data_IF_830241555808
#
_entry.id   IF_830241555808
#
_cell.length_a   1.000
_cell.length_b   1.000
_cell.length_c   1.000
_cell.angle_alpha   90.00
_cell.angle_beta   90.00
_cell.angle_gamma   90.00
#
_symmetry.space_group_name_H-M   'P 1'
#
loop_
_entity.id
_entity.type
_entity.pdbx_description
1 polymer ?
#
# COMPACT_ATOMS: atom_id res chain seq x y z
N UNK A 1 39.88 -36.85 21.39
CA UNK A 1 38.86 -36.34 20.34
C UNK A 1 38.92 -35.20 19.80
N UNK A 2 39.88 -34.59 18.65
CA UNK A 2 39.43 -33.31 18.27
C UNK A 2 38.17 -33.02 17.89
N UNK A 3 38.10 -31.75 18.59
CA UNK A 3 36.98 -30.70 18.21
C UNK A 3 37.41 -29.94 17.56
N UNK A 4 37.03 -29.58 15.90
CA UNK A 4 37.20 -29.18 15.01
C UNK A 4 36.30 -28.40 14.56
N UNK A 5 36.11 -27.31 14.76
CA UNK A 5 35.88 -25.58 14.10
C UNK A 5 34.07 -25.56 14.23
N UNK A 6 34.10 -25.49 15.74
CA UNK A 6 33.03 -24.36 16.43
C UNK A 6 32.71 -22.81 15.47
N UNK A 7 32.18 -22.08 14.41
CA UNK A 7 32.12 -21.07 14.51
C UNK A 7 30.88 -20.25 15.32
N UNK A 8 30.90 -18.95 16.03
CA UNK A 8 30.34 -18.34 16.65
C UNK A 8 28.64 -18.55 17.13
N UNK A 9 28.05 -18.88 15.80
CA UNK A 9 26.61 -19.35 15.79
C UNK A 9 25.85 -20.42 16.45
N UNK A 10 26.22 -21.65 16.57
CA UNK A 10 25.88 -23.09 17.08
C UNK A 10 25.00 -23.65 15.57
N UNK A 11 25.05 -22.54 14.58
CA UNK A 11 23.87 -23.77 13.59
C UNK A 11 24.46 -24.44 12.40
N UNK A 12 23.93 -25.40 12.41
CA UNK A 12 23.91 -26.17 11.58
C UNK A 12 24.36 -26.09 9.99
N UNK A 13 25.37 -26.45 9.60
CA UNK A 13 26.50 -26.46 8.32
C UNK A 13 26.16 -27.38 6.89
N UNK A 14 25.63 -26.84 6.48
CA UNK A 14 25.80 -27.97 4.67
C UNK A 14 26.79 -28.83 4.88
N UNK A 15 28.10 -28.78 5.30
CA UNK A 15 28.85 -29.63 5.48
C UNK A 15 29.05 -31.04 6.84
N UNK A 16 28.05 -30.33 7.68
CA UNK A 16 27.42 -31.57 9.08
C UNK A 16 25.97 -32.16 8.29
N UNK A 17 25.08 -31.90 7.54
CA UNK A 17 24.25 -32.42 6.87
C UNK A 17 24.61 -33.21 6.07
N UNK A 18 25.42 -33.13 4.83
CA UNK A 18 26.71 -34.11 3.91
C UNK A 18 26.94 -34.96 5.02
N UNK A 19 27.77 -35.07 5.83
CA UNK A 19 28.43 -35.76 6.94
C UNK A 19 27.66 -36.33 7.27
N UNK A 20 26.08 -36.10 7.95
CA UNK A 20 25.02 -36.99 8.35
C UNK A 20 24.36 -37.62 7.54
N UNK A 21 24.36 -37.53 6.09
CA UNK A 21 23.77 -37.69 5.07
C UNK A 21 24.41 -38.89 4.43
N UNK A 22 25.56 -39.17 4.70
CA UNK A 22 27.02 -39.90 4.20
C UNK A 22 27.27 -39.59 3.06
N UNK A 23 27.35 -38.02 2.14
CA UNK A 23 27.39 -37.56 0.89
C UNK A 23 28.20 -36.18 0.53
N UNK A 24 28.99 -36.18 -0.26
CA UNK A 24 29.71 -35.08 -0.38
C UNK A 24 29.00 -33.99 -0.45
N UNK A 25 29.19 -32.36 0.08
CA UNK A 25 28.81 -31.34 0.48
C UNK A 25 28.02 -30.99 -1.22
N UNK A 26 28.95 -31.02 -2.20
CA UNK A 26 28.25 -31.05 -3.54
C UNK A 26 27.23 -31.93 -3.92
N UNK A 27 26.92 -32.96 -3.38
CA UNK A 27 25.35 -33.50 -3.62
C UNK A 27 24.30 -33.18 -2.28
N UNK A 28 24.84 -32.97 -1.12
CA UNK A 28 24.04 -32.68 -0.60
C UNK A 28 23.44 -31.18 -1.03
N UNK A 29 24.01 -30.27 -1.42
CA UNK A 29 23.82 -28.77 -1.98
C UNK A 29 22.60 -29.25 -2.64
N UNK A 30 22.86 -30.13 -4.00
CA UNK A 30 22.03 -30.73 -5.13
C UNK A 30 20.90 -31.10 -4.57
N UNK A 31 20.61 -32.10 -3.78
CA UNK A 31 19.93 -32.71 -3.52
C UNK A 31 18.75 -31.60 -2.83
N UNK A 32 19.37 -30.66 -1.54
CA UNK A 32 18.45 -29.80 -0.93
C UNK A 32 18.20 -28.40 -1.94
N UNK A 33 18.45 -28.70 -3.31
CA UNK A 33 18.57 -27.71 -4.41
C UNK A 33 17.37 -28.64 -5.57
N UNK A 34 17.04 -29.64 -5.30
CA UNK A 34 16.20 -30.71 -6.10
C UNK A 34 16.71 -30.65 -7.45
N UNK A 35 17.91 -31.15 -7.54
CA UNK A 35 18.70 -31.37 -9.24
C UNK A 35 18.27 -32.69 -9.51
N UNK A 36 17.56 -33.05 -10.55
CA UNK A 36 16.92 -34.35 -11.17
C UNK A 36 18.06 -35.46 -11.00
N UNK A 37 19.90 -34.61 -11.16
CA UNK A 37 20.67 -35.67 -11.42
C UNK A 37 20.99 -36.34 -10.46
N UNK A 38 20.00 -35.86 -8.91
CA UNK A 38 20.31 -36.78 -7.67
C UNK A 38 19.60 -37.75 -7.50
N UNK A 39 19.88 -39.13 -7.71
CA UNK A 39 19.30 -40.33 -6.93
C UNK A 39 18.02 -39.74 -5.80
N UNK A 40 16.24 -39.77 -5.80
CA UNK A 40 15.33 -39.63 -5.27
C UNK A 40 15.89 -40.69 -3.62
N UNK A 41 16.59 -41.10 -3.67
CA UNK A 41 16.58 -41.68 -2.76
C UNK A 41 17.51 -41.16 -1.60
N UNK A 42 18.94 -40.40 -2.30
CA UNK A 42 19.65 -40.03 -1.64
C UNK A 42 19.12 -38.06 -1.07
N UNK A 43 18.19 -37.52 -2.03
CA UNK A 43 17.28 -36.44 -1.81
C UNK A 43 16.41 -36.66 -0.53
N UNK A 44 15.81 -38.13 -0.54
CA UNK A 44 15.33 -38.36 1.05
C UNK A 44 16.03 -38.30 2.07
N UNK A 45 17.25 -38.89 1.92
CA UNK A 45 18.24 -38.99 2.84
C UNK A 45 19.11 -37.69 3.43
N UNK A 46 19.25 -36.65 2.37
CA UNK A 46 19.55 -35.30 2.82
C UNK A 46 18.72 -34.34 3.26
N UNK A 47 17.26 -34.74 2.87
CA UNK A 47 16.00 -34.03 3.30
C UNK A 47 16.02 -34.56 5.09
N UNK A 48 16.15 -36.14 5.44
CA UNK A 48 15.71 -36.39 6.44
C UNK A 48 16.94 -35.49 7.86
N UNK A 49 18.06 -36.03 7.27
CA UNK A 49 19.43 -35.12 7.65
C UNK A 49 19.29 -33.61 8.35
N UNK A 50 19.13 -33.00 7.10
CA UNK A 50 18.87 -31.38 7.22
C UNK A 50 17.83 -31.33 8.37
N UNK A 51 16.59 -31.84 8.08
CA UNK A 51 15.49 -32.37 9.09
C UNK A 51 15.84 -31.74 10.65
N UNK A 52 16.76 -33.22 10.98
CA UNK A 52 17.04 -33.79 12.06
C UNK A 52 17.88 -32.55 12.95
N UNK A 53 18.73 -32.12 11.83
CA UNK A 53 20.20 -31.41 12.75
C UNK A 53 19.07 -29.45 12.51
N UNK A 54 18.23 -30.01 12.41
CA UNK A 54 17.49 -28.33 11.77
C UNK A 54 18.26 -27.12 11.11
N UNK A 55 18.44 -27.98 10.13
CA UNK A 55 19.52 -26.99 9.08
C UNK A 55 18.55 -26.63 8.28
N UNK A 56 18.03 -24.80 7.93
CA UNK A 56 17.86 -24.49 7.22
C UNK A 56 18.76 -24.04 5.81
N UNK A 57 18.94 -24.08 4.95
CA UNK A 57 19.59 -23.52 4.04
C UNK A 57 20.05 -22.17 3.78
N UNK A 58 21.09 -21.63 4.03
CA UNK A 58 20.74 -20.24 3.82
C UNK A 58 20.47 -19.78 2.68
N UNK A 59 18.99 -18.60 2.41
CA UNK A 59 18.54 -18.18 2.13
C UNK A 59 20.01 -17.18 0.93
N UNK A 60 20.72 -16.54 1.49
CA UNK A 60 21.95 -15.80 0.85
C UNK A 60 23.15 -16.72 0.11
N UNK A 61 23.28 -18.07 0.46
CA UNK A 61 24.07 -19.03 -0.20
C UNK A 61 23.20 -19.33 -1.83
N UNK A 62 21.82 -19.70 -1.42
CA UNK A 62 21.04 -19.62 -2.05
C UNK A 62 20.59 -18.77 -3.25
N UNK A 63 20.48 -17.69 -2.89
CA UNK A 63 20.57 -16.53 -4.09
C UNK A 63 21.79 -16.13 -4.86
N UNK A 64 22.69 -16.47 -4.10
CA UNK A 64 24.17 -16.28 -4.95
C UNK A 64 24.37 -17.55 -5.34
N UNK A 65 23.74 -19.08 -5.72
CA UNK A 65 24.03 -20.02 -6.19
C UNK A 65 22.87 -19.64 -7.43
N UNK A 66 21.83 -19.14 -7.21
CA UNK A 66 21.15 -18.85 -7.97
C UNK A 66 20.47 -17.43 -9.01
N UNK A 67 20.87 -17.09 -8.56
CA UNK A 67 21.81 -15.05 -8.79
C UNK A 67 20.72 -14.37 -8.79
N UNK A 68 19.32 -14.90 -8.31
CA UNK A 68 17.80 -14.19 -8.18
C UNK A 68 17.34 -14.61 -6.81
N UNK A 69 17.13 -13.12 -5.59
CA UNK A 69 16.04 -13.24 -5.01
C UNK A 69 14.57 -13.71 -5.07
N UNK A 70 13.60 -14.38 -4.53
CA UNK A 70 12.46 -15.11 -4.26
C UNK A 70 11.61 -13.85 -3.93
N UNK A 71 11.79 -12.47 -3.62
CA UNK A 71 11.36 -11.64 -3.05
C UNK A 71 11.00 -10.73 -3.65
N UNK A 72 9.40 -9.86 -3.21
CA UNK A 72 8.71 -8.82 -4.00
C UNK A 72 9.39 -7.76 -2.90
N UNK A 73 9.72 -6.36 -2.84
CA UNK A 73 9.67 -5.67 -2.11
C UNK A 73 8.07 -4.99 -2.34
N UNK A 74 7.38 -4.46 -1.26
CA UNK A 74 6.27 -3.93 -1.05
C UNK A 74 6.61 -2.72 -0.09
N UNK A 75 6.31 -1.15 -0.49
CA UNK A 75 6.81 -0.16 0.21
C UNK A 75 5.73 0.46 0.19
N UNK A 76 4.74 0.46 1.61
CA UNK A 76 3.88 1.13 1.96
C UNK A 76 3.83 2.36 2.87
N UNK A 77 2.64 3.08 3.02
CA UNK A 77 2.99 4.77 3.58
C UNK A 77 2.74 4.48 5.20
N UNK A 78 1.93 3.20 5.34
CA UNK A 78 1.05 2.81 6.79
C UNK A 78 0.71 2.23 6.77
N UNK A 79 0.85 0.97 8.15
CA UNK A 79 0.33 -0.43 8.49
C UNK A 79 -0.75 -0.41 9.28
N UNK A 80 -1.02 1.34 10.27
CA UNK A 80 -1.88 1.39 10.44
C UNK A 80 -3.53 1.75 9.89
N UNK A 81 -3.27 2.25 8.68
CA UNK A 81 -4.65 2.21 7.56
C UNK A 81 -4.92 0.80 6.90
N UNK A 82 -6.03 0.89 7.09
CA UNK A 82 -6.48 -0.48 6.82
C UNK A 82 -6.92 -0.49 5.38
N UNK A 83 -7.06 0.88 4.47
CA UNK A 83 -6.54 1.44 2.96
C UNK A 83 -5.66 0.38 2.43
N UNK A 84 -4.34 0.30 2.95
CA UNK A 84 -2.88 -0.71 2.59
C UNK A 84 -2.86 -1.85 3.06
N UNK A 85 -3.72 -2.63 4.45
CA UNK A 85 -3.75 -4.19 4.50
C UNK A 85 -4.50 -4.70 3.58
N UNK A 86 -5.99 -4.28 2.60
CA UNK A 86 -6.72 -5.07 1.75
C UNK A 86 -5.64 -5.25 0.50
N UNK A 87 -4.93 -4.17 -0.01
CA UNK A 87 -3.94 -4.09 -0.61
C UNK A 87 -2.82 -5.01 -0.68
N UNK A 88 -2.22 -5.31 0.27
CA UNK A 88 -0.93 -5.86 1.11
C UNK A 88 -1.34 -7.63 0.67
N UNK A 89 -2.80 -7.74 1.55
CA UNK A 89 -3.63 -9.19 1.57
C UNK A 89 -3.58 -9.77 -0.33
N UNK A 90 -4.11 -8.31 -0.80
CA UNK A 90 -4.45 -8.93 -2.13
C UNK A 90 -3.13 -9.39 -3.50
N UNK A 91 -1.84 -8.54 -2.63
CA UNK A 91 -0.72 -8.51 -3.51
C UNK A 91 -0.19 -10.08 -2.80
N UNK A 92 -0.24 -10.28 -1.89
CA UNK A 92 0.09 -11.46 -1.23
C UNK A 92 -0.52 -13.25 -1.85
N UNK A 93 -1.93 -12.92 -1.78
CA UNK A 93 -2.20 -13.76 -2.68
C UNK A 93 -1.84 -14.21 -4.00
N UNK A 94 -1.81 -13.20 -5.01
CA UNK A 94 -1.18 -13.35 -5.92
C UNK A 94 0.30 -13.79 -6.30
N UNK A 95 1.25 -13.11 -5.65
CA UNK A 95 2.23 -13.74 -5.75
C UNK A 95 2.66 -15.07 -5.07
N UNK A 96 1.77 -15.29 -4.12
CA UNK A 96 2.04 -16.50 -3.60
C UNK A 96 1.70 -17.55 -4.15
N UNK A 97 1.03 -17.43 -5.43
CA UNK A 97 0.62 -18.64 -6.36
C UNK A 97 2.31 -18.96 -7.13
N UNK A 98 2.84 -17.66 -7.37
CA UNK A 98 3.93 -17.97 -8.00
C UNK A 98 5.34 -18.42 -6.90
N UNK A 99 5.12 -18.66 -5.91
CA UNK A 99 6.43 -18.90 -4.89
C UNK A 99 7.11 -17.73 -4.36
N UNK A 100 6.53 -16.55 -4.93
CA UNK A 100 7.35 -15.40 -4.08
C UNK A 100 6.94 -15.04 -2.84
N UNK A 101 8.04 -14.60 -1.86
CA UNK A 101 7.70 -13.96 -0.90
C UNK A 101 7.10 -12.16 -0.78
N UNK A 102 6.83 -12.00 0.24
CA UNK A 102 6.30 -10.34 0.44
C UNK A 102 7.24 -9.71 1.49
N UNK A 103 8.33 -8.64 0.75
CA UNK A 103 8.68 -8.02 1.89
C UNK A 103 8.27 -6.85 2.15
N UNK A 104 7.80 -6.53 3.05
CA UNK A 104 6.88 -5.18 3.79
C UNK A 104 7.83 -4.05 3.98
N UNK A 105 8.07 -2.90 3.77
CA UNK A 105 8.52 -1.74 4.29
C UNK A 105 7.39 -1.16 4.33
N UNK A 106 7.15 -0.43 6.00
CA UNK A 106 6.37 1.00 5.57
C UNK A 106 7.27 2.20 6.01
N UNK A 107 7.00 3.11 5.42
CA UNK A 107 7.81 4.41 5.24
C UNK A 107 7.14 5.30 5.78
N UNK A 108 6.13 5.47 6.96
CA UNK A 108 5.06 6.85 7.35
C UNK A 108 5.26 8.27 6.64
N UNK A 109 4.90 7.51 5.36
CA UNK A 109 4.93 8.85 4.65
C UNK A 109 6.02 9.96 4.73
N UNK A 110 7.40 9.66 5.12
CA UNK A 110 8.27 9.95 5.06
C UNK A 110 9.16 9.76 3.75
N UNK A 111 9.45 10.41 2.43
CA UNK A 111 10.52 10.31 1.12
C UNK A 111 12.10 9.89 1.80
N UNK A 112 12.55 10.00 3.04
CA UNK A 112 13.68 9.44 3.55
C UNK A 112 13.88 8.19 4.24
N UNK A 113 12.72 7.90 4.87
CA UNK A 113 12.61 6.23 4.98
C UNK A 113 12.14 5.81 4.18
N UNK A 114 11.25 6.12 3.25
CA UNK A 114 10.99 5.41 1.63
C UNK A 114 13.09 5.18 0.85
N UNK A 115 13.47 6.20 1.00
CA UNK A 115 15.23 6.04 0.29
C UNK A 115 15.87 5.17 0.80
N UNK A 116 16.07 5.03 2.46
CA UNK A 116 16.44 4.22 3.25
C UNK A 116 16.28 3.05 3.09
N UNK A 117 14.73 2.60 2.99
CA UNK A 117 13.90 0.64 2.73
C UNK A 117 14.39 0.81 1.31
N UNK A 118 14.06 1.36 0.22
CA UNK A 118 14.51 0.97 -1.10
C UNK A 118 15.95 0.68 -1.36
N UNK A 119 17.05 1.37 -0.43
CA UNK A 119 18.85 1.29 -0.59
C UNK A 119 18.91 -0.19 -0.04
N UNK A 120 18.03 -0.05 1.30
CA UNK A 120 18.29 -1.82 1.90
C UNK A 120 18.07 -3.08 1.20
N UNK A 121 16.94 -2.93 0.96
CA UNK A 121 16.01 -3.74 -0.16
C UNK A 121 16.92 -4.39 -1.43
N UNK A 122 17.42 -3.02 -2.20
CA UNK A 122 17.44 -3.10 -3.62
C UNK A 122 19.12 -4.24 -3.56
N UNK A 123 20.11 -3.99 -1.84
CA UNK A 123 21.25 -4.73 -1.89
C UNK A 123 21.21 -6.34 -2.20
N UNK A 124 20.11 -7.04 -1.67
CA UNK A 124 19.14 -8.32 -2.24
C UNK A 124 18.95 -8.50 -2.67
N UNK A 125 18.63 -7.82 -4.06
CA UNK A 125 18.30 -8.28 -5.92
C UNK A 125 16.82 -8.79 -5.96
N UNK A 126 16.46 -8.10 -5.15
CA UNK A 126 14.65 -8.50 -4.92
C UNK A 126 13.82 -8.61 -6.50
N UNK A 127 13.08 -9.78 -6.92
CA UNK A 127 12.61 -9.72 -8.29
C UNK A 127 12.12 -8.22 -8.70
N UNK A 128 11.36 -7.83 -7.98
CA UNK A 128 10.23 -6.46 -8.39
C UNK A 128 9.85 -5.87 -6.55
N UNK A 129 9.48 -4.35 -7.77
CA UNK A 129 9.11 -3.45 -6.04
C UNK A 129 7.40 -3.16 -6.66
N UNK A 130 7.30 -3.18 -5.53
CA UNK A 130 5.68 -2.29 -5.61
C UNK A 130 5.43 -1.34 -4.52
N UNK A 131 5.53 -0.42 -5.24
CA UNK A 131 5.85 1.25 -4.52
C UNK A 131 4.56 2.36 -4.22
N UNK A 132 4.11 2.40 -3.26
CA UNK A 132 2.37 3.75 -3.42
C UNK A 132 2.89 4.99 -3.76
N UNK A 133 2.47 5.12 -4.82
CA UNK A 133 2.23 6.59 -5.06
C UNK A 133 3.51 7.13 -6.05
N UNK A 134 3.65 8.68 -6.55
CA UNK A 134 4.97 8.88 -7.13
C UNK A 134 5.75 9.71 -6.66
N UNK A 135 5.78 10.85 -5.23
CA UNK A 135 6.52 11.48 -4.66
C UNK A 135 7.36 11.17 -4.14
N UNK A 136 8.41 10.58 -4.58
CA UNK A 136 9.92 9.55 -4.16
C UNK A 136 10.92 11.00 -3.89
N UNK A 137 11.99 10.70 -3.37
CA UNK A 137 13.33 11.67 -3.79
C UNK A 137 13.65 11.34 -4.49
N UNK A 138 14.92 12.25 -5.53
CA UNK A 138 15.07 12.03 -6.61
C UNK A 138 16.73 10.94 -6.60
N UNK A 139 17.07 10.94 -5.31
CA UNK A 139 17.78 9.51 -4.88
C UNK A 139 16.88 8.04 -5.21
N UNK A 140 16.01 8.09 -4.83
CA UNK A 140 15.04 6.72 -4.84
C UNK A 140 14.40 6.96 -5.88
N UNK A 141 14.20 7.65 -6.86
CA UNK A 141 14.20 7.93 -8.18
C UNK A 141 15.24 6.91 -9.27
N UNK A 142 16.61 7.55 -9.07
CA UNK A 142 17.65 7.17 -9.67
C UNK A 142 18.31 5.48 -9.53
N UNK A 143 17.64 5.31 -7.79
CA UNK A 143 17.93 3.71 -7.36
C UNK A 143 17.13 2.60 -8.37
N UNK A 144 15.63 3.12 -8.19
CA UNK A 144 15.08 2.28 -9.32
C UNK A 144 15.28 2.36 -10.78
N UNK A 145 15.61 3.59 -11.14
CA UNK A 145 15.77 3.65 -12.24
C UNK A 145 17.07 2.82 -12.87
N UNK A 146 18.42 2.75 -11.79
CA UNK A 146 19.99 1.98 -12.04
C UNK A 146 19.43 0.77 -11.80
N UNK A 147 18.74 0.24 -10.63
CA UNK A 147 18.18 -1.43 -10.29
C UNK A 147 18.47 -1.95 -11.45
N UNK A 148 17.69 -1.53 -12.77
CA UNK A 148 16.91 -2.60 -13.76
C UNK A 148 15.89 -3.66 -12.99
N UNK A 149 16.07 -3.34 -11.90
CA UNK A 149 14.18 -4.13 -11.33
C UNK A 149 12.94 -3.85 -11.79
N UNK A 150 12.24 -4.34 -12.18
CA UNK A 150 10.50 -3.72 -12.82
C UNK A 150 9.99 -3.15 -10.88
N UNK A 151 9.97 -2.02 -11.50
CA UNK A 151 8.44 -1.52 -10.64
C UNK A 151 8.05 -1.30 -10.73
N UNK A 152 6.18 -1.47 -9.81
CA UNK A 152 5.11 -0.80 -10.52
C UNK A 152 4.48 -0.30 -9.15
N UNK A 153 3.77 1.05 -9.72
CA UNK A 153 3.82 1.87 -8.96
C UNK A 153 1.63 1.88 -8.32
N UNK A 154 1.80 2.10 -7.39
CA UNK A 154 0.10 1.88 -7.07
C UNK A 154 -0.86 3.11 -5.93
N UNK A 155 -1.84 3.30 -6.22
CA UNK A 155 -2.96 4.10 -5.76
C UNK A 155 -3.14 5.83 -6.14
N UNK A 156 -2.05 5.55 -7.39
CA UNK A 156 -2.28 7.19 -8.02
C UNK A 156 -1.58 6.49 -9.68
N UNK A 157 -2.07 7.24 -10.39
CA UNK A 157 -1.73 7.25 -11.67
C UNK A 157 -0.72 8.40 -12.11
N UNK A 158 0.54 8.33 -12.95
CA UNK A 158 1.55 9.35 -13.85
C UNK A 158 1.41 9.05 -15.26
N UNK A 159 1.34 9.83 -16.19
CA UNK A 159 1.43 9.37 -17.45
C UNK A 159 2.63 9.94 -17.75
N UNK A 160 3.49 10.56 -17.43
CA UNK A 160 4.49 11.36 -17.49
C UNK A 160 5.89 10.55 -17.43
N UNK A 161 6.11 9.55 -16.48
CA UNK A 161 7.15 9.20 -16.10
C UNK A 161 7.14 7.67 -16.88
N UNK A 162 6.91 7.10 -17.94
CA UNK A 162 6.87 6.21 -18.68
C UNK A 162 6.84 4.88 -17.87
N UNK A 163 6.27 5.04 -16.45
CA UNK A 163 6.65 4.04 -15.08
C UNK A 163 5.01 3.24 -15.43
N UNK A 164 5.29 1.87 -15.35
CA UNK A 164 4.12 1.15 -14.75
C UNK A 164 3.38 1.61 -13.54
N UNK A 165 2.07 1.74 -13.26
CA UNK A 165 0.76 1.95 -12.38
C UNK A 165 -0.10 1.58 -12.81
N UNK A 166 -0.82 1.11 -11.58
CA UNK A 166 -2.29 0.79 -11.52
C UNK A 166 -2.94 1.60 -10.09
N UNK A 167 -3.76 2.22 -10.19
CA UNK A 167 -4.50 2.73 -9.57
C UNK A 167 -5.94 3.83 -9.79
N UNK A 168 -6.03 5.03 -9.48
CA UNK A 168 -7.39 5.63 -10.23
C UNK A 168 -7.09 7.46 -9.83
N UNK A 169 -7.63 8.11 -10.13
CA UNK A 169 -7.41 10.07 -10.43
C UNK A 169 -7.86 10.23 -9.55
N UNK A 170 -7.49 10.32 -8.29
CA UNK A 170 -7.16 11.29 -7.18
C UNK A 170 -8.13 12.69 -7.33
N UNK A 171 -7.81 13.36 -8.21
CA UNK A 171 -8.72 14.43 -8.35
C UNK A 171 -10.00 14.53 -9.48
N UNK A 172 -10.21 13.60 -9.77
CA UNK A 172 -11.68 13.17 -10.45
C UNK A 172 -12.68 12.80 -9.36
N UNK A 173 -11.66 11.94 -8.29
CA UNK A 173 -12.72 11.54 -7.14
C UNK A 173 -13.09 12.58 -6.21
N UNK A 174 -12.33 13.25 -6.14
CA UNK A 174 -12.56 14.87 -5.60
C UNK A 174 -13.48 15.70 -6.32
N UNK A 175 -13.70 15.63 -7.24
CA UNK A 175 -14.75 16.58 -8.74
C UNK A 175 -15.63 16.03 -7.90
N UNK A 176 -16.02 14.59 -7.96
CA UNK A 176 -17.04 13.80 -7.65
C UNK A 176 -17.93 13.82 -6.80
N UNK A 177 -16.83 13.86 -5.42
CA UNK A 177 -17.42 14.46 -3.98
C UNK A 177 -18.14 15.59 -4.31
N UNK A 178 -17.04 16.50 -4.81
CA UNK A 178 -17.87 18.19 -5.16
C UNK A 178 -19.16 18.17 -5.46
N UNK A 179 -19.07 17.75 -6.85
CA UNK A 179 -20.20 17.49 -7.70
C UNK A 179 -21.36 16.92 -7.08
N UNK A 180 -20.76 15.65 -6.38
CA UNK A 180 -22.39 15.00 -5.67
C UNK A 180 -22.87 15.78 -4.60
N UNK A 181 -22.01 16.86 -3.67
CA UNK A 181 -23.33 17.38 -2.77
C UNK A 181 -23.77 18.82 -3.15
N UNK A 182 -23.17 19.50 -4.32
CA UNK A 182 -24.14 20.61 -5.13
C UNK A 182 -24.62 19.50 -5.99
N UNK A 183 -25.06 18.51 -6.37
CA UNK A 183 -26.22 18.00 -7.28
C UNK A 183 -27.34 17.27 -5.79
N UNK A 184 -27.06 17.21 -4.52
CA UNK A 184 -27.86 17.40 -3.71
C UNK A 184 -28.31 19.11 -2.92
N UNK A 185 -27.98 19.56 -3.71
CA UNK A 185 -28.65 20.86 -3.17
C UNK A 185 -27.72 21.84 -2.16
N UNK A 186 -26.47 21.47 -1.93
CA UNK A 186 -25.70 22.14 -0.76
C UNK A 186 -24.95 23.29 -1.70
N UNK A 187 -24.48 24.01 -0.95
CA UNK A 187 -23.82 25.30 -1.90
C UNK A 187 -22.46 25.81 -0.86
N UNK A 188 -22.71 25.75 0.45
CA UNK A 188 -20.89 26.02 1.55
C UNK A 188 -20.26 24.51 1.99
N UNK A 189 -19.62 24.76 1.23
CA UNK A 189 -18.57 23.17 0.67
C UNK A 189 -17.21 23.34 1.67
N UNK A 190 -17.54 22.87 2.48
CA UNK A 190 -15.98 23.06 3.41
C UNK A 190 -14.97 20.92 2.52
N UNK A 191 -13.88 21.44 2.51
CA UNK A 191 -12.46 19.88 2.67
C UNK A 191 -11.75 20.21 3.17
N UNK A 192 -11.97 19.19 4.21
CA UNK A 192 -11.07 18.79 5.45
C UNK A 192 -9.80 17.78 5.50
N UNK A 193 -8.68 18.21 5.14
CA UNK A 193 -7.62 17.27 5.22
C UNK A 193 -6.81 17.23 6.26
N UNK A 194 -6.21 15.94 6.62
CA UNK A 194 -5.12 15.44 7.62
C UNK A 194 -3.82 14.62 6.71
N UNK A 195 -2.76 14.64 7.33
CA UNK A 195 -1.63 13.82 6.42
C UNK A 195 -0.88 14.89 5.91
N UNK A 196 -1.46 15.70 4.59
CA UNK A 196 -1.40 16.24 3.59
C UNK A 196 -0.23 15.41 2.65
N UNK A 197 -0.41 14.32 2.50
CA UNK A 197 0.22 13.40 0.89
C UNK A 197 -0.49 14.11 0.47
N UNK A 198 0.87 13.38 -0.82
CA UNK A 198 -0.08 14.17 -2.55
C UNK A 198 -1.27 13.64 -2.94
N UNK A 199 -1.67 12.45 -2.40
CA UNK A 199 -2.97 11.93 -2.91
C UNK A 199 -4.42 13.12 -2.79
N UNK A 200 -3.72 13.19 -1.06
CA UNK A 200 -5.00 14.31 -0.63
C UNK A 200 -5.02 15.24 -1.07
N UNK A 201 -3.47 16.37 -1.42
CA UNK A 201 -3.49 17.46 -2.25
C UNK A 201 -4.14 17.71 -3.25
N UNK A 202 -4.42 15.83 -4.33
CA UNK A 202 -4.88 15.82 -5.80
C UNK A 202 -6.27 15.91 -5.48
N UNK A 203 -6.80 15.13 -4.54
CA UNK A 203 -8.17 15.38 -4.11
C UNK A 203 -8.90 16.79 -4.13
N UNK A 204 -8.04 16.83 -3.07
CA UNK A 204 -8.69 18.65 -2.39
C UNK A 204 -8.86 19.32 -4.01
N UNK A 205 -7.57 19.62 -4.79
CA UNK A 205 -7.45 20.45 -6.01
C UNK A 205 -8.96 19.90 -7.43
N UNK A 206 -9.37 18.77 -6.98
CA UNK A 206 -10.34 18.15 -7.70
C UNK A 206 -11.83 18.77 -7.39
N UNK A 207 -11.99 18.93 -5.96
CA UNK A 207 -12.99 19.33 -4.99
C UNK A 207 -12.81 21.12 -5.80
N UNK A 208 -11.95 21.49 -4.88
CA UNK A 208 -11.54 22.73 -5.28
C UNK A 208 -12.16 23.54 -6.70
N UNK A 209 -11.40 22.78 -7.70
CA UNK A 209 -12.08 22.86 -9.20
C UNK A 209 -13.48 23.17 -9.38
N UNK A 210 -14.41 22.19 -9.00
CA UNK A 210 -15.23 22.04 -9.09
C UNK A 210 -16.18 23.34 -8.85
N UNK A 211 -15.91 24.08 -7.36
CA UNK A 211 -15.95 25.08 -6.60
C UNK A 211 -16.19 25.99 -7.76
N UNK A 212 -14.82 26.21 -7.80
CA UNK A 212 -14.37 27.22 -8.40
C UNK A 212 -15.26 27.79 -9.49
N UNK A 213 -15.32 26.61 -10.56
CA UNK A 213 -16.20 26.52 -11.77
C UNK A 213 -17.64 26.79 -11.59
N UNK A 214 -18.11 26.48 -10.30
CA UNK A 214 -19.59 26.71 -9.82
C UNK A 214 -19.48 28.15 -9.57
N UNK A 215 -18.35 29.18 -8.95
CA UNK A 215 -18.40 30.36 -8.00
C UNK A 215 -18.51 30.09 -6.97
N UNK A 216 -18.73 29.22 -6.05
CA UNK A 216 -19.10 28.97 -4.57
C UNK A 216 -17.62 28.52 -4.02
N UNK A 217 -16.51 28.58 -4.69
CA UNK A 217 -15.06 28.49 -4.09
C UNK A 217 -15.00 29.17 -2.73
N UNK A 218 -14.65 29.27 -1.76
CA UNK A 218 -14.43 29.90 -0.13
C UNK A 218 -13.14 29.38 0.36
N UNK A 219 -11.95 30.20 0.35
CA UNK A 219 -10.28 29.62 0.63
C UNK A 219 -10.59 29.61 2.08
N UNK A 220 -11.75 29.86 3.10
CA UNK A 220 -11.79 29.68 4.32
C UNK A 220 -12.02 28.38 4.61
N UNK A 221 -12.66 27.80 3.95
CA UNK A 221 -13.25 26.36 4.21
C UNK A 221 -12.59 25.81 3.37
N UNK A 222 -11.34 25.64 3.39
CA UNK A 222 -10.30 24.67 3.28
C UNK A 222 -9.11 24.42 4.63
N UNK A 223 -10.04 23.42 5.69
CA UNK A 223 -9.41 23.07 6.61
C UNK A 223 -8.69 22.27 6.30
N UNK A 224 -7.22 22.02 6.93
CA UNK A 224 -6.00 21.68 6.24
C UNK A 224 -4.65 21.18 7.95
N UNK A 225 -4.50 20.21 8.18
CA UNK A 225 -3.36 20.07 8.71
C UNK A 225 -2.30 18.68 8.32
N UNK A 226 -1.17 18.90 8.85
CA UNK A 226 -0.01 17.71 8.66
C UNK A 226 -0.12 17.06 9.98
N UNK A 227 -0.92 17.01 11.05
CA UNK A 227 -1.05 15.96 11.75
C UNK A 227 -1.75 14.50 11.06
N UNK A 228 -1.30 13.25 11.69
CA UNK A 228 -2.09 12.13 11.19
C UNK A 228 -3.59 11.79 11.39
N UNK A 229 -4.29 11.29 10.46
CA UNK A 229 -5.86 10.78 10.42
C UNK A 229 -5.96 10.19 11.69
N UNK A 230 -7.12 10.60 12.31
CA UNK A 230 -7.59 9.72 13.68
C UNK A 230 -9.25 10.36 13.37
N UNK A 231 -10.07 9.43 13.89
CA UNK A 231 -11.34 9.85 14.39
C UNK A 231 -11.42 10.93 15.32
N UNK A 232 -10.43 10.80 16.09
CA UNK A 232 -10.64 12.20 17.47
C UNK A 232 -10.62 13.23 17.05
N UNK A 233 -9.76 13.72 15.70
CA UNK A 233 -9.23 14.88 15.14
C UNK A 233 -10.12 15.09 14.28
N UNK A 234 -10.86 13.99 13.26
CA UNK A 234 -11.94 14.41 12.87
C UNK A 234 -13.30 15.65 13.46
N UNK A 235 -13.22 14.58 14.85
CA UNK A 235 -14.70 15.61 15.54
C UNK A 235 -13.99 17.07 15.57
N UNK A 236 -12.68 16.98 16.48
CA UNK A 236 -12.01 18.17 16.85
C UNK A 236 -11.93 19.18 15.05
N UNK A 237 -12.18 19.01 14.21
CA UNK A 237 -11.87 19.68 12.95
C UNK A 237 -13.09 19.92 12.63
N UNK A 238 -14.17 18.96 12.92
CA UNK A 238 -15.78 19.66 12.27
C UNK A 238 -16.13 20.33 13.83
N UNK A 239 -16.07 20.26 14.97
CA UNK A 239 -16.29 21.34 16.21
C UNK A 239 -15.93 22.90 15.66
N UNK A 240 -14.73 22.74 15.01
CA UNK A 240 -14.18 24.24 15.05
C UNK A 240 -14.78 24.47 13.22
N UNK A 241 -14.50 23.57 12.37
CA UNK A 241 -15.25 24.23 11.61
C UNK A 241 -16.72 24.81 11.55
N UNK A 242 -17.16 24.19 12.51
CA UNK A 242 -18.90 25.00 13.04
C UNK A 242 -18.96 25.93 13.17
N UNK A 243 -18.14 26.17 14.56
CA UNK A 243 -18.14 27.32 15.21
C UNK A 243 -17.31 28.39 14.48
N UNK A 244 -16.70 28.09 13.47
CA UNK A 244 -16.33 29.59 12.53
C UNK A 244 -17.34 29.55 11.54
N UNK A 245 -18.04 29.20 11.05
CA UNK A 245 -18.72 28.51 9.98
C UNK A 245 -20.15 27.75 10.32
N UNK A 246 -21.10 28.71 10.98
CA UNK A 246 -22.55 27.92 11.20
C UNK A 246 -23.19 27.57 10.04
N UNK A 247 -22.90 28.34 8.90
CA UNK A 247 -23.80 28.45 7.82
C UNK A 247 -22.87 26.92 6.46
N UNK A 248 -21.95 26.21 6.60
CA UNK A 248 -21.25 25.16 5.92
C UNK A 248 -22.77 24.27 5.91
N UNK A 249 -22.80 23.33 4.82
CA UNK A 249 -24.02 22.51 4.67
C UNK A 249 -23.27 20.97 4.29
N UNK A 250 -22.19 21.15 3.43
CA UNK A 250 -21.49 20.23 3.30
C UNK A 250 -20.27 20.00 3.51
N UNK A 251 -19.60 18.98 3.80
CA UNK A 251 -17.87 18.19 3.92
C UNK A 251 -17.94 17.39 3.39
N UNK A 252 -16.28 17.65 2.82
CA UNK A 252 -15.82 16.27 2.24
C UNK A 252 -14.22 16.33 2.76
N UNK A 253 -14.37 14.82 3.59
CA UNK A 253 -13.52 14.63 4.43
C UNK A 253 -11.75 13.81 3.14
N UNK A 254 -11.21 14.12 3.83
CA UNK A 254 -10.02 13.59 2.67
C UNK A 254 -9.92 11.65 3.14
N UNK A 255 -10.34 11.32 4.04
CA UNK A 255 -10.52 9.80 4.31
C UNK A 255 -11.83 9.48 5.27
N UNK A 256 -12.38 8.38 5.77
CA UNK A 256 -13.22 7.65 6.29
C UNK A 256 -13.02 8.24 7.56
N UNK A 257 -11.93 8.35 8.25
CA UNK A 257 -11.54 8.33 9.79
C UNK A 257 -12.13 10.00 10.32
N UNK A 258 -11.46 10.58 9.06
CA UNK A 258 -11.62 12.13 10.03
C UNK A 258 -13.44 12.18 9.67
N UNK A 259 -14.09 11.52 8.48
CA UNK A 259 -15.44 11.66 8.08
C UNK A 259 -16.38 11.36 9.65
N UNK A 260 -16.32 9.52 10.07
CA UNK A 260 -16.95 9.17 10.86
C UNK A 260 -16.58 10.11 12.19
N UNK A 261 -15.27 10.53 12.91
CA UNK A 261 -15.12 11.36 13.65
C UNK A 261 -16.47 12.32 13.57
N UNK A 262 -16.36 12.91 12.61
CA UNK A 262 -17.28 14.10 12.39
C UNK A 262 -18.29 13.95 12.82
N UNK A 263 -19.25 13.00 12.66
CA UNK A 263 -20.51 12.25 12.68
C UNK A 263 -20.76 11.84 13.98
N UNK A 264 -19.80 11.42 14.35
CA UNK A 264 -19.88 11.38 16.19
C UNK A 264 -20.02 12.28 16.62
N UNK A 265 -18.86 13.40 16.30
CA UNK A 265 -19.07 15.07 16.95
C UNK A 265 -20.68 15.55 16.80
N UNK A 266 -21.23 15.38 15.49
CA UNK A 266 -22.47 16.25 14.97
C UNK A 266 -23.85 15.65 15.85
N UNK A 267 -23.13 14.35 16.36
CA UNK A 267 -24.66 13.72 17.37
C UNK A 267 -24.02 14.09 18.67
N UNK A 268 -22.64 14.57 18.77
CA UNK A 268 -22.57 15.33 20.76
C UNK A 268 -23.23 16.98 20.34
N UNK A 269 -23.09 17.61 19.37
CA UNK A 269 -23.04 18.68 19.29
C UNK A 269 -25.12 18.89 18.63
N UNK A 270 -25.32 17.93 18.78
CA UNK A 270 -26.82 17.98 18.17
C UNK A 270 -27.46 18.51 16.97
N UNK A 271 -26.14 18.59 15.98
CA UNK A 271 -25.86 18.60 14.57
C UNK A 271 -26.78 17.59 13.35
N UNK A 272 -27.85 17.63 12.80
CA UNK A 272 -28.14 16.83 12.29
C UNK A 272 -27.90 16.46 10.67
N UNK A 273 -27.43 15.25 10.63
CA UNK A 273 -27.22 14.54 9.38
C UNK A 273 -28.49 13.64 8.50
N UNK A 274 -28.27 14.06 7.37
CA UNK A 274 -27.78 15.00 6.75
C UNK A 274 -28.89 15.96 6.25
N UNK A 275 -29.75 16.73 7.13
CA UNK A 275 -30.43 17.60 7.15
C UNK A 275 -29.81 18.91 7.18
N UNK A 276 -28.88 19.24 7.96
CA UNK A 276 -28.08 20.50 8.49
C UNK A 276 -26.79 20.20 7.73
N UNK A 277 -26.31 19.22 7.43
CA UNK A 277 -24.94 19.19 7.03
C UNK A 277 -24.75 17.68 6.58
N UNK A 278 -24.32 17.74 5.07
CA UNK A 278 -23.96 16.14 4.75
C UNK A 278 -22.23 16.21 4.70
N UNK A 279 -21.92 15.09 4.93
CA UNK A 279 -21.11 14.48 5.11
C UNK A 279 -20.42 13.08 3.99
N UNK A 280 -19.26 13.35 3.32
CA UNK A 280 -18.75 12.88 2.16
C UNK A 280 -17.40 12.20 2.75
N UNK A 281 -16.80 10.79 2.71
CA UNK A 281 -15.95 10.16 3.25
C UNK A 281 -14.90 10.04 1.78
N UNK A 282 -14.10 9.27 2.12
CA UNK A 282 -13.16 8.78 1.11
C UNK A 282 -12.61 7.81 1.49
N UNK A 283 -12.47 6.46 0.80
CA UNK A 283 -11.53 5.42 1.13
C UNK A 283 -13.48 4.12 1.10
N UNK A 284 -14.60 4.23 1.53
CA UNK A 284 -15.52 3.79 2.28
C UNK A 284 -14.56 2.31 2.44
N UNK A 285 -13.74 2.60 4.45
CA UNK A 285 -13.53 2.05 5.07
C UNK A 285 -14.43 1.23 5.67
N UNK A 286 -14.51 -0.02 6.32
CA UNK A 286 -15.47 -0.82 6.36
C UNK A 286 -16.86 -0.59 7.62
N UNK A 287 -16.00 0.43 8.49
CA UNK A 287 -16.81 0.99 9.51
C UNK A 287 -17.86 1.87 8.98
N UNK A 288 -17.44 3.05 7.78
CA UNK A 288 -18.63 3.75 7.05
C UNK A 288 -19.87 2.77 7.02
N UNK A 289 -20.18 1.86 6.73
CA UNK A 289 -21.14 1.10 6.02
C UNK A 289 -22.05 0.98 7.40
N UNK A 290 -21.61 0.84 8.50
CA UNK A 290 -22.31 0.33 10.15
C UNK A 290 -22.35 1.44 10.83
N UNK A 291 -22.28 2.86 10.27
CA UNK A 291 -22.40 4.31 11.27
C UNK A 291 -23.49 4.76 10.99
N UNK A 292 -24.57 5.21 12.06
CA UNK A 292 -25.78 6.04 12.12
C UNK A 292 -25.85 7.64 12.27
N UNK A 293 -26.10 7.75 10.97
CA UNK A 293 -26.03 7.40 9.80
C UNK A 293 -24.95 6.76 9.21
N UNK A 294 -25.22 5.83 8.24
CA UNK A 294 -24.05 5.44 7.26
C UNK A 294 -23.34 6.69 6.43
N UNK A 295 -22.12 6.66 6.14
CA UNK A 295 -21.48 7.28 5.88
C UNK A 295 -21.47 7.22 3.73
N UNK A 296 -21.97 8.19 3.82
CA UNK A 296 -21.64 8.66 1.62
C UNK A 296 -19.94 8.30 1.67
N UNK A 297 -19.20 7.66 0.88
CA UNK A 297 -18.27 8.18 0.77
C UNK A 297 -17.76 7.11 -0.67
N UNK A 298 -16.28 7.86 -1.41
CA UNK A 298 -15.86 7.08 -2.09
C UNK A 298 -14.92 5.90 -2.04
N UNK A 299 -15.29 5.10 -2.66
CA UNK A 299 -15.17 3.48 -2.47
C UNK A 299 -13.58 3.50 -3.78
N UNK A 300 -12.00 3.23 -2.74
CA UNK A 300 -11.39 2.93 -3.98
C UNK A 300 -11.39 1.42 -4.06
N UNK A 301 -10.67 1.13 -5.19
CA UNK A 301 -10.52 -0.26 -5.67
C UNK A 301 -9.18 -0.99 -4.87
N UNK A 302 -9.08 -1.05 -3.29
CA UNK A 302 -7.17 -1.41 -2.99
C UNK A 302 -7.07 -2.74 -3.14
N UNK A 303 -8.61 -3.86 -3.08
CA UNK A 303 -8.34 -5.14 -3.61
C UNK A 303 -7.87 -5.56 -4.99
N UNK A 304 -8.69 -4.73 -6.03
CA UNK A 304 -8.06 -4.45 -7.02
C UNK A 304 -6.79 -4.27 -7.45
N UNK A 305 -6.34 -2.78 -7.05
CA UNK A 305 -5.09 -2.18 -6.74
C UNK A 305 -4.15 -3.23 -6.71
N UNK A 306 -4.15 -3.88 -5.37
CA UNK A 306 -3.09 -4.89 -5.20
C UNK A 306 -3.02 -6.36 -5.96
N UNK A 307 -4.01 -6.54 -6.36
CA UNK A 307 -4.07 -8.20 -7.30
C UNK A 307 -3.52 -8.00 -9.02
N UNK A 308 -4.03 -6.63 -9.28
CA UNK A 308 -3.35 -5.92 -10.43
C UNK A 308 -2.21 -5.47 -10.73
N UNK A 309 -1.82 -4.85 -9.56
CA UNK A 309 -0.27 -4.15 -9.68
C UNK A 309 0.81 -5.50 -9.51
N UNK A 310 0.61 -6.24 -9.02
CA UNK A 310 1.24 -7.53 -8.78
C UNK A 310 1.20 -8.43 -9.90
N UNK A 311 -0.09 -8.61 -10.44
CA UNK A 311 -0.05 -9.24 -11.90
C UNK A 311 0.77 -8.24 -13.10
N UNK A 312 0.54 -7.21 -13.17
CA UNK A 312 1.55 -6.33 -13.95
C UNK A 312 3.23 -6.64 -13.55
N UNK A 313 3.09 -6.82 -12.37
CA UNK A 313 4.68 -6.88 -11.62
C UNK A 313 4.92 -8.58 -12.40
N UNK A 314 4.04 -9.29 -12.21
CA UNK A 314 4.87 -10.62 -12.84
C UNK A 314 4.55 -11.04 -14.31
N UNK A 315 4.06 -9.82 -15.20
CA UNK A 315 4.27 -10.17 -16.24
C UNK A 315 5.43 -8.86 -16.98
N UNK A 316 5.70 -8.11 -16.31
CA UNK A 316 7.02 -7.61 -16.15
C UNK A 316 8.42 -8.79 -16.40
N UNK A 317 8.29 -9.87 -14.88
CA UNK A 317 8.89 -10.85 -14.52
C UNK A 317 9.43 -11.73 -16.00
N UNK A 318 7.99 -11.90 -16.34
CA UNK A 318 7.81 -12.94 -17.95
C UNK A 318 7.64 -12.35 -18.57
N UNK A 319 8.10 -11.43 -19.08
CA UNK A 319 8.76 -10.63 -20.00
C UNK A 319 7.79 -10.52 -20.75
N UNK A 320 6.74 -10.49 -20.86
CA UNK A 320 4.66 -9.90 -21.36
C UNK A 320 4.74 -8.30 -21.31
N UNK A 321 4.84 -7.90 -22.53
CA UNK A 321 4.49 -6.40 -22.55
C UNK A 321 3.08 -5.91 -21.91
N UNK A 322 3.77 -5.05 -20.96
CA UNK A 322 1.81 -4.41 -20.20
C UNK A 322 1.75 -3.46 -20.00
N UNK A 323 0.68 -2.71 -20.23
CA UNK A 323 0.59 -1.79 -20.29
C UNK A 323 0.89 -0.63 -18.99
N UNK A 324 0.89 0.62 -19.40
CA UNK A 324 2.08 0.90 -18.32
C UNK A 324 1.25 1.78 -17.37
N UNK A 325 0.01 1.42 -17.80
CA UNK A 325 -1.30 2.38 -16.78
C UNK A 325 -1.90 1.96 -17.14
N UNK A 326 -2.41 1.23 -15.97
CA UNK A 326 -3.88 0.49 -15.24
C UNK A 326 -4.74 1.59 -14.47
N UNK A 327 -5.96 2.24 -15.27
CA UNK A 327 -6.76 2.96 -14.56
C UNK A 327 -7.89 1.76 -13.72
N UNK A 328 -8.02 2.09 -12.83
CA UNK A 328 -9.29 0.80 -11.64
C UNK A 328 -10.55 1.57 -12.09
N UNK A 329 -10.24 3.05 -11.85
CA UNK A 329 -12.01 4.13 -11.46
C UNK A 329 -11.99 4.38 -9.86
N UNK A 330 -12.98 4.74 -9.46
CA UNK A 330 -13.59 4.55 -8.35
C UNK A 330 -15.40 4.89 -8.06
N UNK A 331 -15.62 4.01 -6.93
CA UNK A 331 -17.13 4.43 -7.16
C UNK A 331 -17.64 5.35 -5.92
N UNK A 332 -18.79 6.25 -6.27
CA UNK A 332 -19.29 7.19 -4.93
C UNK A 332 -20.99 6.06 -4.13
N UNK A 333 -20.07 5.64 -3.11
CA UNK A 333 -21.52 4.60 -2.60
C UNK A 333 -22.15 5.80 -1.63
N UNK A 334 -23.09 6.14 -2.03
CA UNK A 334 -24.14 6.87 -1.54
C UNK A 334 -24.77 6.33 -0.40
N UNK A 335 -24.65 6.86 0.22
CA UNK A 335 -25.47 6.37 1.96
C UNK A 335 -26.24 7.53 2.57
N UNK A 336 -26.86 7.53 3.63
CA UNK A 336 -27.75 8.15 4.45
C UNK A 336 -26.95 9.50 4.60
N UNK A 337 -25.63 9.93 5.15
CA UNK A 337 -24.80 10.90 5.37
C UNK A 337 -25.09 12.18 4.30
N UNK A 338 -25.70 12.12 2.95
CA UNK A 338 -25.87 12.98 1.76
C UNK A 338 -26.96 12.95 1.06
#
# INVERSE_FOLDING_TARGET
MIRIGSRSTGRPTLNEVAKLAGVSPITASRALRGISTVAPELVEKVRAAAQSLGYVANPAARALASSCSQTVVVLVPSLSNQLFIETLEAIQDVLRVRGLDVLIGNYHYSPEEEEKLLRNHLVNRPRGILLTGFDHTAASRQMLETSGIPCVHMMELDTRLGAYCVGFSQQQAGAEAARHLLGRGRHRLAYMAAQLDPRVLQRGTGFRRVLEDAGLFDPALQVSTRQASSIGLGGELFARLLDQHPDVDGVFFCNDDLAQGAALEALRLGVAIPERVSLVGFNDLPGSAHMVPRLTSIRTPREEVGQRAAQVLLGLLDGVIQHPQVDLGFELVVRESS
#
